data_IF_382336362850
#
_entry.id   IF_382336362850
#
_cell.length_a   1.000
_cell.length_b   1.000
_cell.length_c   1.000
_cell.angle_alpha   90.00
_cell.angle_beta   90.00
_cell.angle_gamma   90.00
#
_symmetry.space_group_name_H-M   'P 1'
#
loop_
_entity.id
_entity.type
_entity.pdbx_description
1 polymer ?
#
# COMPACT_ATOMS: atom_id res chain seq x y z
N UNK A 1 -1.92 -11.12 17.51
CA UNK A 1 -1.07 -10.59 15.83
C UNK A 1 0.17 -10.29 16.43
N UNK A 2 0.49 -9.68 17.14
CA UNK A 2 2.03 -9.14 17.53
C UNK A 2 2.83 -9.56 17.56
N UNK A 3 2.66 -10.48 18.30
CA UNK A 3 4.19 -12.13 18.48
C UNK A 3 4.63 -12.54 17.07
N UNK A 4 3.51 -12.21 16.07
CA UNK A 4 3.84 -13.44 14.43
C UNK A 4 4.44 -12.46 13.67
N UNK A 5 4.80 -11.25 13.95
CA UNK A 5 4.95 -9.84 13.42
C UNK A 5 6.92 -10.19 13.35
N UNK A 6 7.88 -10.37 11.96
CA UNK A 6 8.74 -10.35 11.32
C UNK A 6 9.71 -9.92 12.56
N UNK A 7 9.40 -8.09 12.99
CA UNK A 7 10.41 -8.02 14.07
C UNK A 7 10.40 -8.15 15.31
N UNK A 8 9.18 -9.19 15.78
CA UNK A 8 9.26 -9.60 16.74
C UNK A 8 9.42 -11.43 16.88
N UNK A 9 10.29 -11.59 15.28
CA UNK A 9 10.54 -13.40 15.61
C UNK A 9 9.64 -13.87 15.07
N UNK A 10 8.22 -13.58 14.12
CA UNK A 10 7.38 -14.15 13.41
C UNK A 10 7.33 -14.34 12.23
N UNK A 11 6.36 -15.09 11.83
CA UNK A 11 6.68 -15.42 10.17
C UNK A 11 5.69 -13.55 9.14
N UNK A 12 5.41 -12.69 9.66
CA UNK A 12 4.15 -12.08 8.75
C UNK A 12 5.32 -10.95 8.52
N UNK A 13 5.90 -10.71 7.16
CA UNK A 13 6.42 -9.95 7.12
C UNK A 13 5.88 -8.36 6.63
N UNK A 14 4.58 -8.34 6.06
CA UNK A 14 3.89 -7.53 5.43
C UNK A 14 2.42 -6.95 5.70
N UNK A 15 2.01 -6.12 6.20
CA UNK A 15 0.40 -6.06 6.74
C UNK A 15 -0.38 -5.08 5.52
N UNK A 16 -0.89 -5.20 4.81
CA UNK A 16 -1.87 -4.34 3.76
C UNK A 16 -2.71 -4.08 4.75
N UNK A 17 -3.07 -2.28 4.25
CA UNK A 17 -3.65 -0.99 4.88
C UNK A 17 -4.97 -0.84 3.86
N UNK A 18 -5.77 -1.06 4.05
CA UNK A 18 -6.74 -1.42 3.15
C UNK A 18 -6.83 -1.85 1.66
N UNK A 19 -7.59 -1.94 0.89
CA UNK A 19 -7.71 -2.48 -0.34
C UNK A 19 -8.70 -2.24 -1.08
N UNK A 20 -8.15 -1.37 -2.68
CA UNK A 20 -8.54 -0.58 -3.60
C UNK A 20 -9.68 0.81 -3.29
N UNK A 21 -8.80 1.10 -1.79
CA UNK A 21 -9.58 2.44 -1.21
C UNK A 21 -9.54 3.27 -2.64
N UNK A 22 -8.87 3.14 -3.10
CA UNK A 22 -8.57 4.41 -4.80
C UNK A 22 -9.88 4.21 -5.16
N UNK A 23 -10.54 3.41 -5.44
CA UNK A 23 -11.55 3.13 -5.79
C UNK A 23 -12.79 3.53 -5.15
N UNK A 24 -13.03 3.87 -4.19
CA UNK A 24 -13.90 4.27 -3.41
C UNK A 24 -13.82 5.67 -3.54
N UNK A 25 -15.56 6.38 -4.02
CA UNK A 25 -15.30 7.92 -4.15
C UNK A 25 -15.09 8.86 -3.76
N UNK A 26 -15.17 8.63 -2.09
CA UNK A 26 -15.25 10.01 -1.27
C UNK A 26 -13.15 10.33 -1.06
N UNK A 27 -12.76 9.36 -1.47
CA UNK A 27 -11.61 9.81 -1.20
C UNK A 27 -10.96 10.61 -0.27
N UNK A 28 -11.14 10.07 0.86
CA UNK A 28 -10.84 10.74 2.47
C UNK A 28 -9.78 10.24 2.95
N UNK A 29 -8.50 11.53 3.11
CA UNK A 29 -7.02 11.62 3.24
C UNK A 29 -7.66 11.82 4.96
N UNK A 30 -8.28 12.08 5.37
CA UNK A 30 -8.48 12.25 6.60
C UNK A 30 -8.09 10.43 7.76
N UNK A 31 -9.26 9.63 6.65
CA UNK A 31 -9.12 8.49 6.63
C UNK A 31 -8.29 7.90 6.59
N UNK A 32 -7.75 7.48 5.38
CA UNK A 32 -5.93 7.14 5.36
C UNK A 32 -5.26 7.40 6.67
N UNK A 33 -4.95 8.67 6.60
CA UNK A 33 -3.58 8.97 7.90
C UNK A 33 -4.14 8.36 9.03
N UNK A 34 -5.60 8.33 9.21
CA UNK A 34 -6.09 7.82 10.58
C UNK A 34 -5.44 6.30 10.82
N UNK A 35 -6.17 5.69 9.57
CA UNK A 35 -5.84 3.81 9.62
C UNK A 35 -4.33 3.87 9.38
N UNK A 36 -3.48 4.58 9.10
CA UNK A 36 -1.73 4.07 9.11
C UNK A 36 -1.68 4.60 10.51
N UNK A 37 -1.87 6.04 11.12
CA UNK A 37 -1.53 5.96 12.32
C UNK A 37 -2.10 4.50 13.76
N UNK A 38 -2.92 4.37 13.82
CA UNK A 38 -3.94 3.35 14.01
C UNK A 38 -3.48 1.97 13.75
N UNK A 39 -2.62 1.62 12.72
CA UNK A 39 -2.02 0.11 12.45
C UNK A 39 -0.48 0.29 12.67
N UNK A 40 0.31 1.96 12.62
CA UNK A 40 1.37 2.17 12.89
C UNK A 40 1.68 1.98 14.56
N UNK A 41 0.71 2.13 15.26
CA UNK A 41 0.35 2.10 17.00
C UNK A 41 0.63 0.36 17.01
N UNK A 42 -0.08 -0.46 16.55
CA UNK A 42 0.29 -2.00 16.53
C UNK A 42 0.80 -2.72 16.10
N UNK A 43 1.71 -2.10 15.11
CA UNK A 43 2.59 -3.12 13.87
C UNK A 43 4.26 -2.55 13.99
N UNK A 44 4.11 -1.10 14.47
CA UNK A 44 5.48 -0.36 14.75
C UNK A 44 6.33 -0.76 13.48
N UNK A 45 7.80 -1.18 13.36
CA UNK A 45 8.43 -0.98 11.95
C UNK A 45 8.80 -2.90 12.43
N UNK A 46 7.97 -3.78 12.83
CA UNK A 46 8.12 -4.93 12.90
C UNK A 46 7.43 -5.58 11.78
N UNK A 47 7.25 -5.18 10.81
CA UNK A 47 6.93 -5.44 9.65
C UNK A 47 6.40 -4.33 8.35
N UNK A 48 6.34 -4.80 7.03
CA UNK A 48 6.13 -2.77 6.19
C UNK A 48 4.22 -3.19 6.02
N UNK A 49 4.24 -2.14 5.77
CA UNK A 49 2.54 -1.38 5.92
C UNK A 49 2.60 -1.12 4.03
N UNK A 50 2.07 -1.60 3.33
CA UNK A 50 1.62 -1.14 2.31
C UNK A 50 0.10 -1.23 2.01
N UNK A 51 -0.21 -0.68 0.33
CA UNK A 51 -1.37 -0.20 -0.32
C UNK A 51 -1.66 -0.98 -1.27
N UNK A 52 -3.19 -1.40 -1.83
CA UNK A 52 -3.03 -1.73 -3.08
C UNK A 52 -4.02 -0.89 -3.40
N UNK A 53 -3.68 -0.68 -5.28
CA UNK A 53 -4.77 0.11 -5.53
C UNK A 53 -4.67 -0.78 -7.10
N UNK A 54 -5.79 -0.22 -7.74
CA UNK A 54 -5.63 0.00 -9.33
C UNK A 54 -4.69 0.96 -10.09
N UNK A 55 -3.94 1.25 -11.06
CA UNK A 55 -2.99 2.24 -11.34
C UNK A 55 -3.89 3.43 -11.47
N UNK A 56 -5.03 3.47 -11.98
CA UNK A 56 -5.75 5.07 -12.25
C UNK A 56 -6.35 5.75 -11.16
N UNK A 57 -6.07 4.80 -9.65
CA UNK A 57 -6.64 5.38 -9.03
C UNK A 57 -5.25 5.20 -7.33
N UNK A 58 -4.52 5.22 -8.03
CA UNK A 58 -3.24 5.49 -6.90
C UNK A 58 -3.22 6.85 -6.63
N UNK A 59 -3.73 7.66 -6.76
CA UNK A 59 -3.34 9.23 -6.07
C UNK A 59 -4.14 9.21 -4.83
N UNK A 60 -5.79 8.31 -4.92
CA UNK A 60 -6.67 8.41 -3.67
C UNK A 60 -6.39 7.49 -2.52
N UNK A 61 -5.40 5.78 -3.18
CA UNK A 61 -5.45 5.27 -2.22
C UNK A 61 -4.03 5.02 -1.49
N UNK A 62 -3.32 5.36 -2.34
CA UNK A 62 -2.09 5.35 -1.65
C UNK A 62 -1.55 6.28 -0.56
N UNK A 63 -1.33 5.81 0.55
CA UNK A 63 -0.97 6.55 2.07
C UNK A 63 0.53 6.76 1.89
N UNK A 64 0.75 8.27 2.90
CA UNK A 64 2.42 8.53 2.46
C UNK A 64 2.82 7.69 3.42
N UNK A 65 4.18 7.24 3.45
CA UNK A 65 4.87 6.71 4.27
C UNK A 65 4.73 5.42 4.26
N UNK A 66 3.93 4.34 3.81
CA UNK A 66 3.51 3.30 3.34
C UNK A 66 3.81 2.93 2.16
N UNK A 67 4.41 1.76 1.53
CA UNK A 67 4.74 1.14 0.44
C UNK A 67 3.30 0.96 -0.39
N UNK A 68 3.56 1.59 -1.73
CA UNK A 68 2.16 1.84 -2.56
C UNK A 68 2.81 0.31 -3.60
N UNK A 69 1.52 -0.64 -3.76
CA UNK A 69 1.53 -1.42 -4.53
C UNK A 69 0.53 -1.39 -5.48
N UNK A 70 0.20 -2.21 -6.76
CA UNK A 70 -0.84 -2.17 -7.70
C UNK A 70 -1.52 -3.38 -7.97
N UNK A 71 -2.80 -3.41 -8.38
CA UNK A 71 -3.69 -4.79 -8.80
C UNK A 71 -3.94 -4.33 -10.68
N UNK A 72 -3.10 -5.18 -10.81
CA UNK A 72 -3.93 -5.20 -12.46
C UNK A 72 -3.81 -6.54 -13.17
N UNK A 73 -4.19 -6.85 -13.97
CA UNK A 73 -4.43 -8.33 -14.63
C UNK A 73 -3.37 -7.71 -16.10
N UNK A 74 -3.22 -9.22 -16.59
CA UNK A 74 -2.42 -8.96 -18.28
C UNK A 74 -2.65 -7.85 -19.05
N UNK A 75 -1.70 -6.82 -19.42
CA UNK A 75 -1.82 -5.91 -20.23
C UNK A 75 -0.12 -5.49 -20.73
N UNK A 76 -0.98 -5.00 -22.35
CA UNK A 76 0.42 -4.44 -22.63
C UNK A 76 0.98 -3.01 -21.90
N UNK A 77 0.08 -2.27 -21.27
CA UNK A 77 0.16 -0.98 -20.75
C UNK A 77 1.29 -0.87 -19.43
N UNK A 78 1.60 -2.04 -18.72
CA UNK A 78 2.62 -2.33 -17.88
C UNK A 78 3.60 -1.09 -17.46
N UNK A 79 4.18 -0.50 -18.98
CA UNK A 79 5.15 0.48 -18.72
C UNK A 79 4.87 2.00 -18.11
N UNK A 80 3.29 2.27 -18.59
CA UNK A 80 2.73 3.33 -18.21
C UNK A 80 2.02 3.35 -16.73
N UNK A 81 1.65 1.78 -16.15
CA UNK A 81 1.49 1.89 -14.94
C UNK A 81 2.26 2.01 -14.15
N UNK A 82 3.91 1.58 -14.62
CA UNK A 82 4.74 1.60 -13.48
C UNK A 82 5.42 3.05 -13.55
N UNK A 83 4.85 3.75 -14.52
CA UNK A 83 5.46 5.43 -14.69
C UNK A 83 4.35 6.02 -13.65
N UNK A 84 2.96 5.85 -13.11
CA UNK A 84 2.16 6.07 -12.68
C UNK A 84 2.49 5.79 -11.22
N UNK A 85 2.99 4.73 -10.84
CA UNK A 85 3.37 4.12 -9.51
C UNK A 85 4.67 5.04 -9.15
N UNK A 86 5.81 5.28 -10.29
CA UNK A 86 6.67 6.28 -9.96
C UNK A 86 6.44 7.61 -9.36
N UNK A 87 5.47 8.20 -9.87
CA UNK A 87 4.97 9.56 -10.04
C UNK A 87 5.04 9.53 -8.05
N UNK A 88 4.13 8.62 -7.24
CA UNK A 88 3.83 9.02 -6.37
C UNK A 88 4.93 8.44 -5.38
N UNK A 89 5.93 7.42 -5.89
CA UNK A 89 6.60 6.66 -4.76
C UNK A 89 8.12 6.29 -6.15
N UNK A 90 9.22 7.94 -6.11
CA UNK A 90 9.93 7.63 -6.89
C UNK A 90 10.97 6.76 -6.64
N UNK A 91 10.89 5.67 -5.13
CA UNK A 91 12.17 4.45 -4.89
C UNK A 91 11.09 3.60 -4.36
N UNK A 92 11.49 2.68 -4.20
CA UNK A 92 11.44 1.06 -3.51
C UNK A 92 10.96 0.01 -5.13
N UNK A 93 10.32 -1.04 -4.46
CA UNK A 93 10.31 -1.59 -5.31
C UNK A 93 8.90 -1.89 -6.85
N UNK A 94 8.61 -2.63 -7.75
CA UNK A 94 7.17 -2.32 -8.07
C UNK A 94 6.96 -3.74 -8.01
N UNK A 95 6.11 -3.73 -7.52
CA UNK A 95 5.06 -4.55 -7.02
C UNK A 95 3.43 -4.48 -7.61
N UNK A 96 3.37 -6.01 -7.91
CA UNK A 96 1.23 -5.97 -8.56
C UNK A 96 0.98 -7.20 -7.60
N UNK A 97 0.08 -6.99 -6.05
CA UNK A 97 -0.27 -7.72 -5.35
C UNK A 97 -1.06 -8.20 -5.81
N UNK A 98 -1.87 -7.85 -6.90
CA UNK A 98 -2.76 -8.62 -7.21
C UNK A 98 -3.59 -9.03 -8.90
#
# INVERSE_FOLDING_TARGET
MTPFLYGNGGPIIMVQVENEYGSYYACDKKYRSWLRDETLAHVKDNAVLFTNDGPSVLYCGHIDGLLATMDFGATSNITSYWNKLRRIQPKGPLVNAE
#
